data_IF_126250178131
#
_entry.id   IF_126250178131
#
_cell.length_a   1.000
_cell.length_b   1.000
_cell.length_c   1.000
_cell.angle_alpha   90.00
_cell.angle_beta   90.00
_cell.angle_gamma   90.00
#
_symmetry.space_group_name_H-M   'P 1'
#
loop_
_entity.id
_entity.type
_entity.pdbx_description
1 polymer ?
#
# COMPACT_ATOMS: atom_id res chain seq x y z
N UNK A 1 -3.01 20.17 9.32
CA UNK A 1 -2.93 19.83 8.27
C UNK A 1 -3.55 20.48 7.18
N UNK A 2 -4.07 21.24 6.40
CA UNK A 2 -4.13 22.32 5.57
C UNK A 2 -2.89 23.20 5.40
N UNK A 3 -2.49 23.69 6.33
CA UNK A 3 -1.54 24.45 6.25
C UNK A 3 -0.03 23.61 5.93
N UNK A 4 0.15 22.13 6.79
CA UNK A 4 1.39 21.64 6.09
C UNK A 4 1.10 21.12 4.66
N UNK A 5 -0.02 20.57 4.09
CA UNK A 5 -0.49 20.44 3.05
C UNK A 5 0.35 21.20 1.82
N UNK A 6 -0.06 23.12 2.15
CA UNK A 6 0.16 23.74 1.62
C UNK A 6 1.57 24.07 0.76
N UNK A 7 2.37 24.08 1.82
CA UNK A 7 4.24 23.93 2.64
C UNK A 7 4.59 22.39 1.53
N UNK A 8 4.09 21.82 2.14
CA UNK A 8 4.63 20.51 1.34
C UNK A 8 4.33 20.21 0.04
N UNK A 9 3.28 20.83 -0.44
CA UNK A 9 2.76 20.48 -1.95
C UNK A 9 3.58 21.62 -2.96
N UNK A 10 3.85 22.90 -2.39
CA UNK A 10 4.79 23.75 -2.99
C UNK A 10 5.96 23.47 -3.20
N UNK A 11 7.04 22.73 -2.27
CA UNK A 11 8.11 21.81 -2.38
C UNK A 11 8.22 20.37 -2.65
N UNK A 12 7.34 19.95 -3.39
CA UNK A 12 7.15 18.37 -3.76
C UNK A 12 8.21 18.14 -4.74
N UNK A 13 8.45 17.60 -4.55
CA UNK A 13 9.60 16.26 -6.01
C UNK A 13 8.38 16.82 -7.57
N UNK A 14 9.82 16.86 -8.24
CA UNK A 14 9.10 16.70 -9.72
C UNK A 14 8.90 15.46 -10.26
N UNK A 15 7.83 15.35 -11.81
CA UNK A 15 7.17 14.22 -11.77
C UNK A 15 6.64 13.11 -11.14
N UNK A 16 5.89 13.47 -10.07
CA UNK A 16 5.22 12.40 -9.39
C UNK A 16 3.63 12.77 -10.13
N UNK A 17 3.19 10.64 -10.48
CA UNK A 17 2.62 10.50 -10.95
C UNK A 17 0.86 11.25 -10.91
N UNK A 18 0.92 12.34 -9.88
CA UNK A 18 0.10 12.75 -9.31
C UNK A 18 -0.32 14.53 -9.50
N UNK A 19 -1.14 14.98 -9.56
CA UNK A 19 -1.11 16.32 -10.32
C UNK A 19 -1.86 17.32 -9.26
N UNK A 20 -2.54 16.79 -7.98
CA UNK A 20 -3.51 17.68 -7.48
C UNK A 20 -3.42 17.44 -5.68
N UNK A 21 -3.30 18.51 -4.95
CA UNK A 21 -3.08 17.97 -3.81
C UNK A 21 -3.37 16.87 -2.90
N UNK A 22 -5.08 16.66 -3.44
CA UNK A 22 -5.75 15.97 -3.18
C UNK A 22 -5.46 14.28 -3.00
N UNK A 23 -5.22 14.08 -4.93
CA UNK A 23 -4.24 12.80 -4.98
C UNK A 23 -3.68 12.56 -3.80
N UNK A 24 -2.05 13.54 -3.62
CA UNK A 24 -1.20 13.02 -2.46
C UNK A 24 -1.79 13.37 -1.33
N UNK A 25 -3.02 13.42 -0.66
CA UNK A 25 -3.37 12.98 0.50
C UNK A 25 -4.05 11.86 0.07
N UNK A 26 -4.60 11.35 -0.94
CA UNK A 26 -5.28 10.49 -0.97
C UNK A 26 -3.75 8.90 -0.92
N UNK A 27 -2.93 9.18 -1.50
CA UNK A 27 -1.75 8.04 -1.65
C UNK A 27 -1.48 8.27 -0.19
N UNK A 28 -1.86 9.27 0.72
CA UNK A 28 -0.86 9.60 1.73
C UNK A 28 -1.58 9.10 2.93
N UNK A 29 -2.51 8.67 2.89
CA UNK A 29 -3.66 7.89 3.92
C UNK A 29 -3.44 6.55 3.69
N UNK A 30 -3.37 6.15 2.54
CA UNK A 30 -2.46 4.42 2.12
C UNK A 30 -1.59 4.12 2.47
N UNK A 31 -0.52 5.17 2.21
CA UNK A 31 0.89 4.77 3.19
C UNK A 31 0.72 5.23 4.22
N UNK A 32 0.04 5.69 5.27
CA UNK A 32 -0.40 6.15 6.88
C UNK A 32 -0.90 4.75 7.18
N UNK A 33 -1.56 3.82 6.55
CA UNK A 33 -2.29 2.63 6.71
C UNK A 33 -1.88 1.10 6.94
N UNK A 34 -0.35 1.64 5.77
CA UNK A 34 0.22 0.52 5.45
C UNK A 34 1.38 0.06 6.43
N UNK A 35 1.66 1.11 6.78
CA UNK A 35 2.89 0.88 7.81
C UNK A 35 3.19 1.45 8.75
N UNK A 36 3.26 0.50 10.24
CA UNK A 36 3.14 1.05 11.47
C UNK A 36 4.55 2.07 11.71
N UNK A 37 5.73 1.48 11.14
CA UNK A 37 7.42 2.19 10.65
C UNK A 37 7.74 3.37 9.90
N UNK A 38 8.36 4.36 11.26
CA UNK A 38 8.11 5.48 10.65
C UNK A 38 9.21 5.63 9.61
N UNK A 39 10.31 4.63 9.85
CA UNK A 39 11.23 4.79 8.76
C UNK A 39 11.09 4.29 7.56
N UNK A 40 9.86 2.94 7.33
CA UNK A 40 10.05 2.38 6.22
C UNK A 40 9.04 3.36 5.01
N UNK A 41 7.88 4.28 5.83
CA UNK A 41 7.04 5.21 5.18
C UNK A 41 7.74 5.76 3.56
N UNK A 42 8.72 6.34 3.48
CA UNK A 42 9.47 6.53 2.44
C UNK A 42 9.30 5.68 1.37
N UNK A 43 9.70 4.02 0.95
CA UNK A 43 9.96 3.24 0.55
C UNK A 43 8.46 2.55 0.56
N UNK A 44 7.86 2.44 1.59
CA UNK A 44 6.01 2.39 0.81
C UNK A 44 5.76 3.12 -0.12
N UNK A 45 5.73 4.42 0.01
CA UNK A 45 5.70 5.38 -0.47
C UNK A 45 6.42 5.32 -2.35
N UNK A 46 7.42 5.47 -2.05
CA UNK A 46 8.07 4.46 -3.17
C UNK A 46 7.76 4.00 -4.10
N UNK A 47 7.31 2.48 -3.52
CA UNK A 47 6.84 1.86 -4.22
C UNK A 47 5.35 1.45 -4.96
N UNK A 48 4.15 2.48 -3.95
CA UNK A 48 3.11 2.98 -4.81
C UNK A 48 3.28 4.57 -5.79
N UNK A 49 4.20 4.84 -5.72
CA UNK A 49 4.30 6.23 -6.76
C UNK A 49 5.29 5.11 -7.93
N UNK A 50 5.88 4.66 -7.93
CA UNK A 50 6.42 3.68 -9.10
C UNK A 50 5.28 2.97 -9.78
N UNK A 51 4.47 2.15 -8.83
CA UNK A 51 3.10 1.11 -9.40
C UNK A 51 2.49 2.41 -10.30
N UNK A 52 1.77 3.12 -9.87
CA UNK A 52 1.34 4.49 -10.28
C UNK A 52 1.76 4.92 -11.85
N UNK A 53 3.35 5.02 -11.48
CA UNK A 53 3.88 5.49 -12.83
C UNK A 53 3.99 4.37 -14.09
N UNK A 54 4.09 3.34 -13.57
CA UNK A 54 3.97 2.18 -14.55
C UNK A 54 2.56 1.56 -15.06
N UNK A 55 0.89 1.90 -14.36
CA UNK A 55 -0.21 2.28 -14.21
C UNK A 55 -0.35 0.79 -14.10
N UNK A 56 0.31 0.31 -12.93
CA UNK A 56 0.14 -0.88 -11.75
C UNK A 56 -0.95 -0.31 -10.89
N UNK A 57 -1.61 -1.50 -10.99
CA UNK A 57 -2.77 -1.44 -9.79
C UNK A 57 -1.94 -1.03 -8.05
N UNK A 58 -2.66 -0.48 -7.28
CA UNK A 58 -2.25 -0.55 -6.28
C UNK A 58 -2.13 -1.71 -5.04
N UNK A 59 -3.07 -2.33 -4.74
CA UNK A 59 -3.10 -3.52 -4.21
C UNK A 59 -3.10 -3.45 -2.63
N UNK A 60 -3.78 -2.19 -2.24
CA UNK A 60 -3.12 -2.11 -0.67
C UNK A 60 -4.45 -3.06 -0.18
N UNK A 61 -4.27 -3.35 0.94
CA UNK A 61 -5.26 -3.88 1.83
C UNK A 61 -6.08 -2.98 2.58
N UNK A 62 -5.18 -2.34 2.99
CA UNK A 62 -5.85 -1.05 3.83
C UNK A 62 -7.57 -0.50 3.33
N UNK A 63 -7.49 -1.07 1.52
CA UNK A 63 -8.43 0.01 0.87
C UNK A 63 -9.32 -0.98 0.66
N UNK A 64 -8.77 -2.19 0.38
CA UNK A 64 -9.85 -3.74 0.83
C UNK A 64 -10.86 -3.26 1.82
N UNK A 65 -10.26 -3.34 3.15
CA UNK A 65 -10.70 -2.85 4.87
C UNK A 65 -11.94 -2.24 4.26
N UNK A 66 -11.72 -0.64 3.93
CA UNK A 66 -12.36 0.50 3.64
C UNK A 66 -13.43 0.44 2.59
N UNK A 67 -13.20 -0.46 1.88
CA UNK A 67 -14.35 -0.78 1.02
C UNK A 67 -15.12 -1.82 1.27
N UNK A 68 -14.91 -2.52 2.70
CA UNK A 68 -15.47 -4.12 2.72
C UNK A 68 -16.52 -3.45 4.22
N UNK A 69 -15.79 -2.65 4.80
CA UNK A 69 -16.58 -1.89 5.91
C UNK A 69 -17.58 -0.84 5.72
N UNK A 70 -17.41 -0.07 4.56
CA UNK A 70 -17.90 0.83 4.57
C UNK A 70 -16.94 2.62 5.22
N UNK A 71 -15.97 2.52 5.26
CA UNK A 71 -15.26 3.17 5.80
C UNK A 71 -14.13 3.22 7.53
N UNK A 72 -14.43 2.02 7.75
CA UNK A 72 -13.72 1.71 9.15
C UNK A 72 -12.07 1.28 9.23
N UNK A 73 -11.56 1.20 9.98
CA UNK A 73 -10.25 1.61 9.63
C UNK A 73 -9.64 0.16 9.87
N UNK A 74 -10.48 -1.05 10.23
CA UNK A 74 -10.09 -2.25 10.35
C UNK A 74 -11.43 -2.97 10.50
N UNK A 75 -11.02 -4.62 10.38
CA UNK A 75 -12.31 -5.42 10.30
C UNK A 75 -12.00 -6.64 11.06
N UNK A 76 -12.93 -7.21 11.73
CA UNK A 76 -13.19 -7.93 13.10
C UNK A 76 -12.36 -10.11 12.28
N UNK A 77 -12.01 -9.86 11.27
CA UNK A 77 -12.11 -11.10 10.48
C UNK A 77 -10.80 -10.61 9.19
N UNK A 78 -9.98 -11.58 8.93
CA UNK A 78 -9.09 -11.64 7.60
C UNK A 78 -9.96 -11.00 6.55
N UNK A 79 -9.02 -10.85 5.82
CA UNK A 79 -9.68 -10.01 4.19
C UNK A 79 -10.04 -11.51 3.69
N UNK A 80 -10.87 -11.74 3.30
CA UNK A 80 -11.60 -13.21 2.04
C UNK A 80 -11.38 -12.68 0.83
N UNK A 81 -11.19 -13.52 0.30
CA UNK A 81 -11.57 -13.64 -1.09
C UNK A 81 -12.25 -12.93 -2.28
N UNK A 82 -13.49 -12.71 -1.53
CA UNK A 82 -14.76 -12.11 -2.05
C UNK A 82 -14.59 -10.49 -1.47
N UNK A 83 -14.02 -10.15 -0.43
CA UNK A 83 -13.07 -8.59 -0.59
C UNK A 83 -12.53 -8.21 -1.84
N UNK A 84 -10.90 -8.93 -1.90
CA UNK A 84 -10.47 -9.11 -3.07
C UNK A 84 -11.13 -8.45 -4.17
N UNK A 85 -11.93 -9.67 -4.38
CA UNK A 85 -12.79 -9.70 -5.75
C UNK A 85 -14.18 -8.56 -5.68
N UNK A 86 -14.65 -7.99 -4.48
CA UNK A 86 -15.41 -6.99 -4.33
C UNK A 86 -15.14 -5.61 -5.80
N UNK A 87 -16.29 -5.60 -6.41
CA UNK A 87 -16.62 -4.46 -7.33
C UNK A 87 -16.46 -2.87 -6.77
N UNK A 88 -16.09 -2.02 -6.20
CA UNK A 88 -15.76 -0.94 -5.17
C UNK A 88 -15.09 0.20 -5.97
N UNK A 89 -15.20 1.20 -5.75
CA UNK A 89 -14.48 2.53 -6.49
C UNK A 89 -13.24 2.41 -5.40
N UNK A 90 -13.16 1.93 -4.38
CA UNK A 90 -11.90 2.20 -3.04
C UNK A 90 -11.02 0.64 -3.42
N UNK A 91 -11.43 -0.49 -3.58
CA UNK A 91 -11.21 -1.28 -3.98
C UNK A 91 -9.45 -1.54 -5.08
N UNK A 92 -8.26 -1.11 -4.46
CA UNK A 92 -7.31 -0.41 -5.27
C UNK A 92 -7.00 -2.33 -6.06
N UNK A 93 -7.37 -3.55 -5.75
CA UNK A 93 -7.09 -4.42 -6.62
C UNK A 93 -7.64 -4.90 -7.63
N UNK A 94 -8.91 -4.02 -8.00
CA UNK A 94 -9.83 -3.81 -9.10
C UNK A 94 -9.86 -2.69 -9.83
N UNK A 95 -9.71 -1.30 -8.97
CA UNK A 95 -9.28 -0.47 -10.24
C UNK A 95 -7.96 -0.13 -10.17
N UNK A 96 -7.87 1.01 -11.46
CA UNK A 96 -6.51 1.34 -11.66
C UNK A 96 -5.98 2.53 -10.84
N UNK A 97 -4.87 3.12 -10.86
CA UNK A 97 -4.44 3.95 -9.80
C UNK A 97 -5.62 4.45 -8.43
N UNK A 98 -5.47 5.56 -8.09
CA UNK A 98 -5.94 6.01 -6.76
C UNK A 98 -7.16 5.86 -6.67
N UNK A 99 -7.71 5.37 -5.64
CA UNK A 99 -9.45 5.89 -5.23
C UNK A 99 -9.68 7.09 -4.94
N UNK A 100 -11.04 7.41 -5.06
CA UNK A 100 -11.85 8.83 -4.98
C UNK A 100 -11.47 9.70 -4.11
N UNK A 101 -10.94 9.03 -2.90
CA UNK A 101 -10.55 9.71 -1.67
C UNK A 101 -9.52 9.03 -1.17
N UNK A 102 -9.46 9.38 0.25
CA UNK A 102 -8.50 9.14 1.76
C UNK A 102 -9.50 8.25 2.16
N UNK A 103 -8.29 7.04 2.66
CA UNK A 103 -9.31 6.25 3.55
C UNK A 103 -8.88 6.27 5.36
N UNK A 104 -8.29 7.18 5.23
CA UNK A 104 -7.62 7.93 6.56
C UNK A 104 -7.08 8.75 6.68
N UNK A 105 -7.03 9.73 7.67
CA UNK A 105 -6.40 11.08 7.66
C UNK A 105 -5.03 10.98 7.75
N UNK A 106 -4.01 11.09 7.04
CA UNK A 106 -2.33 11.00 7.08
C UNK A 106 -1.77 11.80 8.17
N UNK A 107 -0.94 11.55 8.92
CA UNK A 107 0.37 12.57 9.50
C UNK A 107 1.01 13.07 8.40
N UNK A 108 1.69 14.26 9.33
CA UNK A 108 2.43 15.08 8.16
C UNK A 108 3.71 14.03 7.51
N UNK A 109 4.32 13.57 7.97
CA UNK A 109 5.39 12.54 7.90
C UNK A 109 5.03 10.93 6.47
N UNK A 110 2.94 10.87 6.39
CA UNK A 110 3.26 10.21 5.14
C UNK A 110 3.04 11.55 3.68
N UNK A 111 2.88 12.19 4.47
CA UNK A 111 2.52 13.38 3.27
C UNK A 111 3.85 13.99 2.65
N UNK A 112 4.71 13.87 3.81
CA UNK A 112 6.37 14.45 3.10
C UNK A 112 6.86 12.93 2.24
N UNK A 113 6.44 11.77 2.56
CA UNK A 113 7.07 10.78 2.07
C UNK A 113 6.92 10.45 0.54
N UNK A 114 5.34 10.97 0.22
CA UNK A 114 4.44 10.72 -0.93
C UNK A 114 5.05 12.11 -1.97
N UNK A 115 5.27 12.97 -1.19
CA UNK A 115 5.61 14.28 -2.32
C UNK A 115 7.23 14.02 -2.43
N UNK A 116 8.34 13.52 -1.16
CA UNK A 116 9.48 13.35 -1.35
C UNK A 116 9.75 11.76 -1.70
N UNK A 117 9.55 11.24 -2.17
CA UNK A 117 9.83 9.95 -2.14
C UNK A 117 11.44 9.78 -2.78
N UNK A 118 11.69 8.62 -1.84
CA UNK A 118 13.09 8.14 -2.56
C UNK A 118 13.20 7.57 -4.11
N UNK A 119 14.52 7.73 -4.36
CA UNK A 119 14.19 7.09 -5.61
C UNK A 119 14.84 5.59 -5.71
N UNK A 120 13.54 5.24 -6.21
CA UNK A 120 13.93 3.37 -6.34
C UNK A 120 13.24 2.57 -7.06
N UNK A 121 13.20 1.47 -7.40
CA UNK A 121 12.54 0.51 -8.71
C UNK A 121 12.52 -0.11 -7.98
N UNK A 122 11.79 -0.56 -6.72
CA UNK A 122 11.06 -1.12 -5.79
C UNK A 122 9.79 -1.05 -6.41
N UNK A 123 8.99 -2.24 -6.36
CA UNK A 123 7.73 -2.30 -7.01
C UNK A 123 6.52 -2.96 -5.90
N UNK A 124 7.12 -3.82 -5.22
CA UNK A 124 6.76 -4.74 -4.02
C UNK A 124 7.04 -4.80 -2.63
N UNK A 125 6.46 -5.02 -1.67
CA UNK A 125 6.93 -5.50 0.00
C UNK A 125 5.77 -6.37 0.56
N UNK A 126 6.49 -6.94 1.34
CA UNK A 126 6.01 -8.12 2.13
C UNK A 126 6.47 -8.09 3.30
N UNK A 127 5.67 -8.34 4.62
CA UNK A 127 6.05 -8.33 5.87
C UNK A 127 7.42 -9.81 6.26
N UNK A 128 8.33 -9.54 6.73
CA UNK A 128 9.02 -9.82 7.05
C UNK A 128 9.48 -11.11 8.35
N UNK A 129 8.90 -10.47 9.33
CA UNK A 129 8.64 -11.09 10.08
C UNK A 129 9.06 -10.54 11.23
N UNK A 130 9.36 -9.47 11.23
CA UNK A 130 10.69 -8.70 12.01
C UNK A 130 9.63 -7.49 12.73
N UNK A 131 8.66 -7.57 12.42
CA UNK A 131 7.55 -6.37 12.22
C UNK A 131 7.76 -5.13 10.81
N UNK A 132 8.90 -5.61 10.27
CA UNK A 132 9.14 -4.69 8.95
C UNK A 132 8.54 -5.51 7.99
N UNK A 133 9.35 -4.73 6.44
CA UNK A 133 8.87 -5.27 5.56
C UNK A 133 10.65 -5.61 4.19
N UNK A 134 10.04 -6.72 3.48
CA UNK A 134 11.40 -6.94 2.48
C UNK A 134 10.31 -6.36 1.33
N UNK A 135 11.37 -5.66 0.77
CA UNK A 135 10.79 -4.52 -0.92
C UNK A 135 11.67 -5.61 -1.73
N UNK A 136 11.28 -5.08 -3.04
CA UNK A 136 11.50 -6.05 -4.06
C UNK A 136 11.21 -5.56 -5.36
N UNK A 137 12.07 -5.90 -6.30
CA UNK A 137 11.90 -5.08 -7.36
C UNK A 137 10.76 -5.94 -8.74
N UNK A 138 11.23 -7.34 -8.75
CA UNK A 138 10.48 -8.16 -9.56
C UNK A 138 9.43 -9.25 -8.83
N UNK A 139 8.65 -9.67 -9.74
CA UNK A 139 7.50 -10.37 -8.92
C UNK A 139 8.03 -11.89 -8.92
N UNK A 140 9.51 -12.29 -9.31
CA UNK A 140 10.20 -13.42 -8.57
C UNK A 140 10.98 -13.41 -7.62
N UNK A 141 11.21 -12.05 -7.23
CA UNK A 141 12.34 -11.73 -5.74
C UNK A 141 10.53 -11.34 -4.54
N UNK A 142 9.58 -11.07 -5.14
CA UNK A 142 8.53 -10.71 -4.44
C UNK A 142 8.27 -12.34 -4.00
N UNK A 143 7.63 -12.96 -5.00
CA UNK A 143 7.20 -14.47 -5.14
C UNK A 143 8.04 -15.74 -3.76
N UNK A 144 9.45 -15.19 -4.17
CA UNK A 144 10.38 -15.66 -3.10
C UNK A 144 10.59 -15.41 -1.44
N UNK A 145 9.99 -13.77 -1.44
CA UNK A 145 10.06 -13.42 -0.35
C UNK A 145 8.62 -13.92 0.48
N UNK A 146 7.49 -13.76 -0.18
CA UNK A 146 5.72 -14.42 0.56
C UNK A 146 6.30 -15.53 0.84
N UNK A 147 6.76 -16.71 0.27
CA UNK A 147 7.34 -18.02 0.83
C UNK A 147 8.25 -18.33 1.98
N UNK A 148 9.10 -16.99 2.02
CA UNK A 148 9.66 -17.32 2.96
C UNK A 148 8.73 -16.46 4.17
N UNK A 149 8.05 -15.89 3.75
CA UNK A 149 7.26 -15.29 5.35
C UNK A 149 6.28 -16.56 5.89
N UNK A 150 5.68 -16.81 4.91
CA UNK A 150 4.39 -17.68 5.01
C UNK A 150 5.02 -19.22 5.98
N UNK A 151 6.46 -19.59 5.56
CA UNK A 151 7.19 -20.30 6.07
C UNK A 151 7.67 -19.81 7.53
N UNK A 152 7.84 -18.29 8.15
CA UNK A 152 8.12 -17.56 9.13
C UNK A 152 6.14 -17.83 9.92
N UNK A 153 5.73 -17.61 9.71
CA UNK A 153 4.40 -17.54 9.93
C UNK A 153 3.73 -19.43 10.67
N UNK A 154 3.76 -20.21 9.63
CA UNK A 154 3.97 -21.60 10.36
C UNK A 154 4.97 -22.26 11.22
N UNK A 155 6.34 -21.32 11.22
CA UNK A 155 6.78 -21.60 12.05
C UNK A 155 6.13 -21.22 13.54
N UNK A 156 6.06 -20.19 13.61
CA UNK A 156 5.10 -19.43 14.72
C UNK A 156 3.97 -19.77 15.07
N UNK A 157 3.16 -21.14 15.03
CA UNK A 157 2.49 -21.60 15.50
C UNK A 157 1.11 -21.08 14.98
N UNK A 158 1.15 -21.09 13.81
CA UNK A 158 -0.61 -20.62 12.55
C UNK A 158 -1.51 -19.91 13.14
N UNK A 159 -1.26 -19.02 13.87
CA UNK A 159 -2.44 -17.85 13.85
C UNK A 159 -2.44 -17.62 12.29
N UNK A 160 -4.30 -17.71 11.79
CA UNK A 160 -4.69 -17.07 10.94
C UNK A 160 -3.60 -16.04 10.02
N UNK A 161 -3.64 -16.03 8.95
CA UNK A 161 -2.05 -15.16 8.52
C UNK A 161 -2.34 -13.96 8.71
N UNK A 162 -1.94 -13.04 8.67
CA UNK A 162 -2.12 -11.46 9.31
C UNK A 162 -1.97 -10.92 8.07
N UNK A 163 -2.88 -10.70 7.24
CA UNK A 163 -2.80 -10.05 6.09
C UNK A 163 -1.84 -10.32 5.16
N UNK A 164 -1.34 -11.04 4.01
CA UNK A 164 -0.47 -11.18 2.87
C UNK A 164 -0.35 -9.93 2.40
N UNK A 165 0.50 -8.75 2.27
CA UNK A 165 0.03 -7.79 1.74
C UNK A 165 -0.16 -7.65 0.46
N UNK A 166 -0.85 -7.24 -0.43
CA UNK A 166 -1.33 -7.00 -1.48
C UNK A 166 0.10 -6.50 -2.84
N UNK A 167 0.14 -8.42 -3.22
CA UNK A 167 0.97 -8.04 -4.31
C UNK A 167 1.04 -9.53 -4.52
N UNK A 168 -0.14 -10.31 -4.48
CA UNK A 168 0.21 -11.56 -4.86
C UNK A 168 -0.04 -11.77 -6.19
N UNK A 169 0.54 -12.39 -6.99
CA UNK A 169 0.30 -12.42 -8.33
C UNK A 169 -1.36 -13.29 -8.91
N UNK A 170 -1.92 -12.86 -9.39
CA UNK A 170 -3.20 -14.04 -9.92
C UNK A 170 -2.53 -15.19 -10.56
N UNK A 171 -2.02 -15.96 -10.27
CA UNK A 171 -2.45 -17.20 -10.85
C UNK A 171 -3.21 -17.69 -11.64
N UNK A 172 -3.31 -17.00 -12.95
CA UNK A 172 -4.62 -17.67 -13.51
C UNK A 172 -4.23 -18.84 -14.30
N UNK A 173 -4.72 -20.36 -13.48
CA UNK A 173 -4.68 -21.47 -13.69
C UNK A 173 -5.91 -21.36 -15.19
N UNK A 174 -5.67 -22.05 -16.30
CA UNK A 174 -6.14 -22.08 -17.59
C UNK A 174 -7.30 -23.07 -17.21
#
# INVERSE_FOLDING_TARGET
MAQALVELWAGRAANLPFTTPQQAVTLASIVERETGLAEERPRVAAVFVNRLRRGMKLQSDPTVVFAATGGAASMDRPISRADLDRDHPYNTYRIPGLPPGPIASPGREALRAVLHPPASEELFFVADGTGGHTFTRTEEEHNRAVRRWREIERARGGGAPANVPATAPSTRSR
#
